data_IF_158284711145
#
_entry.id   IF_158284711145
#
_cell.length_a   1.000
_cell.length_b   1.000
_cell.length_c   1.000
_cell.angle_alpha   90.00
_cell.angle_beta   90.00
_cell.angle_gamma   90.00
#
_symmetry.space_group_name_H-M   'P 1'
#
loop_
_entity.id
_entity.type
_entity.pdbx_description
1 polymer ?
#
# COMPACT_ATOMS: atom_id res chain seq x y z
N UNK A 1 60.63 -28.28 -19.37
CA UNK A 1 60.57 -27.35 -17.74
C UNK A 1 59.54 -28.28 -17.33
N UNK A 2 59.48 -28.49 -16.92
CA UNK A 2 57.84 -29.56 -15.68
C UNK A 2 58.14 -28.13 -14.41
N UNK A 3 56.58 -27.54 -14.41
CA UNK A 3 56.78 -27.13 -13.15
C UNK A 3 56.90 -27.86 -11.98
N UNK A 4 57.51 -26.80 -10.58
CA UNK A 4 57.35 -27.79 -9.28
C UNK A 4 55.93 -27.85 -8.66
N UNK A 5 55.80 -29.39 -7.71
CA UNK A 5 54.35 -29.79 -7.70
C UNK A 5 54.14 -28.52 -6.48
N UNK A 6 55.00 -28.07 -5.83
CA UNK A 6 54.15 -27.19 -4.45
C UNK A 6 53.43 -25.48 -5.91
N UNK A 7 54.15 -25.25 -6.89
CA UNK A 7 53.51 -23.90 -7.53
C UNK A 7 52.25 -24.57 -7.70
N UNK A 8 51.98 -25.79 -8.02
CA UNK A 8 50.52 -25.73 -8.66
C UNK A 8 49.64 -25.85 -7.43
N UNK A 9 50.14 -26.41 -6.22
CA UNK A 9 48.93 -26.53 -4.77
C UNK A 9 49.09 -25.16 -4.27
N UNK A 10 50.33 -24.16 -4.38
CA UNK A 10 49.85 -22.68 -4.29
C UNK A 10 48.76 -22.06 -5.04
N UNK A 11 48.82 -22.35 -6.17
CA UNK A 11 47.76 -21.85 -7.27
C UNK A 11 46.72 -22.21 -7.24
N UNK A 12 46.22 -23.30 -6.72
CA UNK A 12 44.60 -24.02 -6.74
C UNK A 12 44.50 -23.54 -5.00
N UNK A 13 45.06 -23.95 -4.33
CA UNK A 13 44.99 -23.12 -2.75
C UNK A 13 44.28 -21.46 -2.99
N UNK A 14 45.15 -20.50 -3.89
CA UNK A 14 44.76 -19.52 -3.97
C UNK A 14 43.13 -19.12 -4.69
N UNK A 15 43.13 -19.97 -5.81
CA UNK A 15 41.39 -20.20 -6.62
C UNK A 15 40.61 -20.32 -5.72
N UNK A 16 40.90 -21.63 -4.93
CA UNK A 16 39.76 -22.32 -4.19
C UNK A 16 39.52 -20.72 -2.77
N UNK A 17 40.23 -20.25 -2.52
CA UNK A 17 40.38 -19.57 -1.41
C UNK A 17 39.74 -18.23 -1.86
N UNK A 18 40.04 -17.35 -3.59
CA UNK A 18 38.95 -16.72 -3.72
C UNK A 18 37.68 -16.92 -4.37
N UNK A 19 37.47 -18.64 -4.59
CA UNK A 19 36.20 -18.84 -4.66
C UNK A 19 35.26 -18.50 -3.31
N UNK A 20 36.01 -19.04 -2.68
CA UNK A 20 34.79 -19.19 -1.43
C UNK A 20 34.99 -17.52 -0.45
N UNK A 21 35.80 -16.80 -0.72
CA UNK A 21 36.03 -15.15 0.10
C UNK A 21 34.07 -14.42 -1.37
N UNK A 22 34.44 -15.00 -2.37
CA UNK A 22 33.67 -15.25 -3.59
C UNK A 22 32.16 -15.49 -3.16
N UNK A 23 31.99 -16.57 -2.51
CA UNK A 23 30.94 -17.41 -2.08
C UNK A 23 30.51 -16.53 -0.90
N UNK A 24 30.96 -16.38 -0.03
CA UNK A 24 30.75 -15.61 1.44
C UNK A 24 30.30 -13.97 1.16
N UNK A 25 30.95 -13.20 -0.08
CA UNK A 25 30.46 -11.98 -0.54
C UNK A 25 29.12 -12.11 -0.86
N UNK A 26 28.31 -12.76 -1.27
CA UNK A 26 27.30 -13.00 -1.64
C UNK A 26 26.04 -11.98 -1.30
N UNK A 27 26.04 -11.02 -1.71
CA UNK A 27 25.03 -9.98 -1.23
C UNK A 27 23.64 -10.54 -0.21
N UNK A 28 23.72 -10.57 0.93
CA UNK A 28 22.29 -11.26 1.33
C UNK A 28 21.44 -9.93 1.18
N UNK A 29 20.50 -10.42 0.31
CA UNK A 29 18.97 -9.62 -0.52
C UNK A 29 18.51 -9.22 0.61
N UNK A 30 17.95 -8.03 0.37
CA UNK A 30 17.49 -6.90 1.08
C UNK A 30 15.94 -7.48 0.92
N UNK A 31 15.61 -8.48 1.75
CA UNK A 31 14.41 -8.26 1.61
C UNK A 31 13.18 -7.41 2.24
N UNK A 32 12.62 -6.75 1.55
CA UNK A 32 11.33 -5.72 1.49
C UNK A 32 10.75 -6.63 3.07
N UNK A 33 10.03 -5.94 4.07
CA UNK A 33 9.61 -6.42 5.33
C UNK A 33 8.56 -5.31 5.65
N UNK A 34 7.32 -5.91 5.57
CA UNK A 34 6.08 -4.94 6.26
C UNK A 34 6.23 -4.66 8.23
N UNK A 35 7.36 -5.48 8.51
CA UNK A 35 7.52 -5.26 9.87
C UNK A 35 8.89 -4.47 10.30
N UNK A 36 9.31 -3.52 9.63
CA UNK A 36 10.28 -2.64 9.69
C UNK A 36 10.38 -1.35 9.20
N UNK A 37 11.04 -0.40 10.03
CA UNK A 37 11.22 0.80 9.34
C UNK A 37 12.38 0.71 8.13
N UNK A 38 12.60 0.52 7.15
CA UNK A 38 13.40 0.55 6.36
C UNK A 38 12.82 1.05 4.99
N UNK A 39 13.28 1.86 4.25
CA UNK A 39 13.28 1.81 2.85
C UNK A 39 13.37 1.31 2.06
N UNK A 40 12.30 0.45 1.34
CA UNK A 40 12.29 -1.22 0.60
C UNK A 40 11.88 -0.05 -0.50
N UNK A 41 11.40 0.90 -1.17
CA UNK A 41 10.92 1.50 -2.40
C UNK A 41 9.59 2.03 -1.89
N UNK A 42 8.88 2.59 -3.19
CA UNK A 42 7.30 2.45 -3.28
C UNK A 42 6.70 1.13 -2.46
N UNK A 43 6.28 1.90 -1.60
CA UNK A 43 5.04 0.85 -0.64
C UNK A 43 4.07 0.36 -0.99
N UNK A 44 3.39 1.28 -2.05
CA UNK A 44 2.63 0.61 -2.71
C UNK A 44 2.36 -0.57 -3.88
N UNK A 45 3.52 -0.20 -4.72
CA UNK A 45 3.74 -1.08 -5.75
C UNK A 45 4.04 -2.86 -4.80
N UNK A 46 5.19 -2.13 -3.54
CA UNK A 46 5.97 -3.89 -2.90
C UNK A 46 4.79 -4.45 -2.08
N UNK A 47 3.88 -3.39 -1.45
CA UNK A 47 2.99 -4.38 -0.48
C UNK A 47 1.22 -3.92 -0.43
N UNK A 48 1.49 -3.38 -1.66
CA UNK A 48 -0.31 -3.21 -2.04
C UNK A 48 -0.75 -3.45 -3.49
N UNK A 49 0.83 -4.21 -4.23
CA UNK A 49 0.31 -4.44 -5.89
C UNK A 49 -0.01 -3.28 -6.57
N UNK A 50 0.15 -1.97 -6.06
CA UNK A 50 -0.37 -0.82 -6.67
C UNK A 50 0.23 0.43 -6.56
N UNK A 51 1.33 0.33 -7.83
CA UNK A 51 2.57 1.09 -7.97
C UNK A 51 1.93 2.41 -8.39
N UNK A 52 0.73 2.54 -9.07
CA UNK A 52 0.10 3.34 -10.09
C UNK A 52 -0.48 4.83 -9.09
N UNK A 53 -0.54 4.56 -8.01
CA UNK A 53 -0.79 4.92 -6.54
C UNK A 53 -0.22 6.71 -6.49
N UNK A 54 1.58 6.14 -7.26
CA UNK A 54 2.65 7.23 -6.80
C UNK A 54 3.06 7.37 -8.20
N UNK A 55 3.41 8.96 -8.64
CA UNK A 55 3.25 10.12 -8.06
C UNK A 55 1.27 9.85 -8.38
N UNK A 56 0.62 11.00 -7.58
CA UNK A 56 -0.81 11.33 -7.74
C UNK A 56 -0.73 11.85 -9.06
N UNK A 57 -1.83 11.45 -9.92
CA UNK A 57 -2.79 12.08 -11.25
C UNK A 57 -2.61 14.16 -11.21
N UNK A 58 -3.51 13.99 -9.89
CA UNK A 58 -3.80 15.44 -9.98
C UNK A 58 -3.01 16.18 -8.45
N UNK A 59 -2.53 17.17 -8.65
CA UNK A 59 -2.27 17.91 -7.31
C UNK A 59 -3.64 18.67 -6.51
N UNK A 60 -3.37 18.86 -5.38
CA UNK A 60 -4.69 19.31 -4.10
C UNK A 60 -5.05 20.68 -4.83
N UNK A 61 -4.56 21.34 -5.14
CA UNK A 61 -4.77 22.31 -5.49
C UNK A 61 -5.96 22.20 -7.31
N UNK A 62 -5.64 21.23 -7.72
CA UNK A 62 -6.28 21.01 -9.17
C UNK A 62 -7.54 20.16 -8.92
N UNK A 63 -7.42 19.29 -7.67
CA UNK A 63 -8.60 18.54 -7.77
C UNK A 63 -9.79 19.35 -6.84
N UNK A 64 -9.00 20.34 -6.12
CA UNK A 64 -10.20 21.32 -5.56
C UNK A 64 -10.61 22.40 -6.57
N UNK A 65 -9.68 22.48 -7.40
CA UNK A 65 -10.33 23.84 -8.50
C UNK A 65 -11.41 22.72 -9.54
N UNK A 66 -11.23 21.50 -9.82
CA UNK A 66 -12.29 20.83 -10.34
C UNK A 66 -13.46 20.19 -9.67
N UNK A 67 -13.73 20.63 -8.45
CA UNK A 67 -14.54 20.39 -7.30
C UNK A 67 -14.81 19.11 -7.18
N UNK A 68 -13.41 18.34 -7.09
CA UNK A 68 -13.38 16.47 -7.05
C UNK A 68 -13.45 16.44 -5.62
N UNK A 69 -14.64 15.49 -4.98
CA UNK A 69 -13.81 14.66 -3.77
C UNK A 69 -12.64 14.16 -3.60
N UNK A 70 -11.78 15.06 -2.64
CA UNK A 70 -10.33 14.50 -2.82
C UNK A 70 -10.35 13.65 -1.25
N UNK A 71 -9.04 12.42 -1.59
CA UNK A 71 -8.57 11.78 -0.60
C UNK A 71 -7.39 11.64 -0.42
N UNK A 72 -6.52 12.26 1.03
CA UNK A 72 -5.21 12.82 0.96
C UNK A 72 -4.67 11.69 1.64
N UNK A 73 -3.53 10.97 1.35
CA UNK A 73 -3.19 9.74 2.55
C UNK A 73 -1.86 10.26 2.64
N UNK A 74 -1.55 10.81 4.14
CA UNK A 74 0.05 10.99 4.50
C UNK A 74 0.41 9.87 4.68
N UNK A 75 2.04 9.81 4.05
CA UNK A 75 2.46 8.27 4.87
C UNK A 75 4.08 8.07 4.51
N UNK A 76 4.75 7.34 5.42
CA UNK A 76 6.30 7.26 4.82
C UNK A 76 6.34 5.90 4.37
N UNK A 77 7.40 5.95 3.29
CA UNK A 77 8.06 4.51 2.68
C UNK A 77 8.81 3.97 3.25
N UNK A 78 9.67 4.47 4.78
CA UNK A 78 10.49 3.69 5.46
C UNK A 78 9.60 3.06 6.72
N UNK A 79 8.06 3.80 6.66
CA UNK A 79 7.28 3.22 8.41
C UNK A 79 6.43 1.98 7.96
N UNK A 80 6.98 1.01 8.63
CA UNK A 80 6.34 -0.37 9.11
C UNK A 80 4.56 -0.01 9.00
N UNK A 81 4.35 1.07 9.97
CA UNK A 81 2.79 1.33 9.94
C UNK A 81 2.12 1.97 8.36
N UNK A 82 2.77 2.20 7.96
CA UNK A 82 2.67 3.24 6.17
C UNK A 82 2.59 1.84 5.59
N UNK A 83 3.08 0.94 5.45
CA UNK A 83 3.50 -0.79 4.64
C UNK A 83 2.84 -0.88 5.09
N UNK A 84 2.09 -1.22 6.19
CA UNK A 84 0.72 -2.25 6.58
C UNK A 84 -0.34 -1.41 5.86
N UNK A 85 -0.58 -0.14 5.95
CA UNK A 85 -1.79 1.13 5.68
C UNK A 85 -1.81 0.76 4.24
N UNK A 86 -1.27 0.43 3.26
CA UNK A 86 -0.90 0.36 2.13
C UNK A 86 -2.40 -0.01 1.27
N UNK A 87 -2.31 -1.66 2.08
CA UNK A 87 -3.45 -2.24 1.41
C UNK A 87 -4.77 -1.68 1.34
N UNK A 88 -4.91 -1.11 2.55
CA UNK A 88 -6.48 -0.02 3.00
C UNK A 88 -6.77 0.99 1.36
N UNK A 89 -5.17 1.76 1.45
CA UNK A 89 -5.19 2.28 0.42
C UNK A 89 -5.57 2.40 -1.03
N UNK A 90 -4.75 0.88 -1.25
CA UNK A 90 -5.30 0.24 -2.80
C UNK A 90 -6.54 -0.31 -2.87
N UNK A 91 -7.68 -0.49 -1.55
CA UNK A 91 -8.48 -0.84 -1.62
C UNK A 91 -9.41 0.36 -1.72
N UNK A 92 -9.16 0.94 -1.20
CA UNK A 92 -10.03 2.72 -1.36
C UNK A 92 -9.56 3.05 -2.86
N UNK A 93 -8.47 3.31 -3.38
CA UNK A 93 -8.73 3.15 -5.02
C UNK A 93 -9.45 1.95 -5.87
N UNK A 94 -9.23 0.72 -5.59
CA UNK A 94 -9.72 0.20 -5.94
C UNK A 94 -11.69 0.13 -6.71
N UNK A 95 -12.33 0.70 -4.77
CA UNK A 95 -13.95 1.12 -4.95
C UNK A 95 -14.17 2.36 -5.13
N UNK A 96 -12.97 3.34 -4.80
CA UNK A 96 -14.08 4.79 -5.30
C UNK A 96 -12.97 5.50 -6.53
N UNK A 97 -11.72 4.79 -7.32
CA UNK A 97 -10.91 5.51 -7.71
C UNK A 97 -11.53 6.29 -8.52
N UNK A 98 -12.60 5.69 -9.43
CA UNK A 98 -13.46 6.83 -10.42
C UNK A 98 -14.31 7.96 -9.92
N UNK A 99 -14.23 8.15 -8.77
CA UNK A 99 -15.18 8.70 -8.18
C UNK A 99 -14.68 10.07 -7.45
N UNK A 100 -13.28 9.78 -7.14
CA UNK A 100 -12.55 10.82 -5.91
C UNK A 100 -11.27 10.89 -6.85
N UNK A 101 -10.37 11.88 -5.98
CA UNK A 101 -8.66 11.99 -6.57
C UNK A 101 -8.60 11.43 -5.20
N UNK A 102 -7.64 10.37 -5.74
CA UNK A 102 -7.02 10.15 -4.54
C UNK A 102 -5.30 10.57 -4.43
N UNK A 103 -4.82 11.24 -3.23
CA UNK A 103 -3.35 11.93 -3.38
C UNK A 103 -2.78 10.91 -2.12
N UNK A 104 -1.83 10.19 -2.35
CA UNK A 104 -1.12 9.79 -1.45
C UNK A 104 0.14 10.51 -1.21
N UNK A 105 0.62 10.70 -0.59
CA UNK A 105 1.58 11.56 -0.10
C UNK A 105 3.16 11.37 1.05
N UNK A 106 4.03 11.72 0.35
CA UNK A 106 4.78 11.42 1.41
C UNK A 106 5.05 12.64 2.07
N UNK A 107 5.90 12.59 3.67
CA UNK A 107 5.63 13.72 3.98
C UNK A 107 6.79 14.13 4.64
N UNK A 108 8.18 13.95 4.19
CA UNK A 108 9.42 14.12 4.05
C UNK A 108 9.43 15.00 3.74
N UNK A 109 8.56 15.75 2.05
CA UNK A 109 9.21 17.21 1.48
C UNK A 109 8.04 17.90 2.38
N UNK A 110 7.44 17.71 2.87
CA UNK A 110 6.51 18.46 4.20
C UNK A 110 7.12 19.51 4.82
N UNK A 111 8.57 18.50 5.50
CA UNK A 111 9.09 18.78 6.87
C UNK A 111 9.98 20.52 6.54
N UNK A 112 9.77 21.61 7.26
CA UNK A 112 10.13 22.74 7.48
C UNK A 112 9.77 23.62 6.48
N UNK A 113 8.48 23.02 5.53
CA UNK A 113 7.87 24.54 4.87
C UNK A 113 6.73 25.17 5.33
N UNK A 114 6.48 26.19 4.99
CA UNK A 114 5.39 27.16 5.36
C UNK A 114 4.08 26.32 4.90
N UNK A 115 3.27 26.56 5.59
CA UNK A 115 1.58 26.09 5.31
C UNK A 115 1.56 27.70 3.99
N UNK A 116 0.72 27.48 2.83
CA UNK A 116 0.37 28.01 1.91
C UNK A 116 -1.41 28.03 1.76
N UNK A 117 -1.78 27.70 2.74
CA UNK A 117 -3.21 27.78 2.93
C UNK A 117 -3.97 26.62 2.31
N UNK A 118 -5.37 26.50 2.29
CA UNK A 118 -5.99 24.99 1.69
C UNK A 118 -5.82 24.65 0.52
N UNK A 119 -5.27 24.92 -0.27
CA UNK A 119 -4.72 24.46 -1.27
C UNK A 119 -3.35 23.53 -1.57
N UNK A 120 -2.46 24.11 -0.17
CA UNK A 120 -1.48 23.03 0.36
C UNK A 120 -1.65 21.88 0.67
N UNK A 121 -1.39 21.23 0.73
CA UNK A 121 -1.38 19.34 1.36
C UNK A 121 -0.91 19.49 2.80
N UNK A 122 -0.08 20.79 2.83
CA UNK A 122 1.08 21.21 4.54
C UNK A 122 -0.19 21.48 5.00
N UNK A 123 -1.48 21.81 4.64
CA UNK A 123 -2.65 23.10 5.47
C UNK A 123 -3.15 21.70 6.51
N UNK A 124 -3.37 20.36 6.22
CA UNK A 124 -4.25 19.23 6.60
C UNK A 124 -3.33 18.58 7.58
N UNK A 125 -1.83 18.22 7.42
CA UNK A 125 -0.96 18.18 7.94
C UNK A 125 -0.79 18.35 9.59
N UNK A 126 -1.06 16.74 10.22
CA UNK A 126 -1.03 16.82 11.82
C UNK A 126 0.52 16.67 12.10
N UNK A 127 1.08 16.16 11.52
CA UNK A 127 2.74 15.52 12.18
C UNK A 127 2.42 13.71 12.69
N UNK A 128 1.39 13.05 12.31
CA UNK A 128 1.39 11.94 12.47
C UNK A 128 0.83 10.49 10.65
N UNK A 129 1.73 9.58 11.14
CA UNK A 129 1.20 9.14 9.87
C UNK A 129 0.88 7.34 10.18
N UNK A 130 0.22 6.85 9.30
CA UNK A 130 -0.37 7.25 8.37
C UNK A 130 -1.39 8.13 8.53
N UNK A 131 -2.21 9.43 7.93
CA UNK A 131 -3.15 9.92 8.46
C UNK A 131 -4.05 9.85 7.22
N UNK A 132 -5.27 10.22 7.21
CA UNK A 132 -6.25 10.01 6.09
C UNK A 132 -7.09 11.59 5.84
N UNK A 133 -6.93 12.49 5.05
CA UNK A 133 -7.95 13.46 5.04
C UNK A 133 -8.89 13.36 3.84
N UNK A 134 -10.50 13.62 4.24
CA UNK A 134 -11.33 13.72 2.76
C UNK A 134 -11.91 14.72 2.81
N UNK A 135 -11.31 15.58 1.67
CA UNK A 135 -12.29 16.73 1.56
C UNK A 135 -13.65 16.83 0.40
N UNK A 136 -15.01 16.81 0.98
CA UNK A 136 -15.79 17.25 -0.16
C UNK A 136 -15.25 18.23 -1.60
N UNK A 137 -16.23 18.41 -2.13
CA UNK A 137 -16.17 18.97 -3.85
C UNK A 137 -15.92 20.29 -3.49
N UNK A 138 -16.58 21.33 -2.51
CA UNK A 138 -16.41 22.42 -2.32
C UNK A 138 -14.66 22.99 -1.11
N UNK A 139 -14.02 21.95 -0.97
CA UNK A 139 -12.85 21.80 0.14
C UNK A 139 -13.53 21.78 1.29
N UNK A 140 -14.33 21.36 2.11
CA UNK A 140 -14.71 21.01 3.46
C UNK A 140 -14.02 19.69 4.14
N UNK A 141 -13.32 19.74 5.03
CA UNK A 141 -13.20 18.83 5.75
C UNK A 141 -14.23 18.23 6.09
N UNK A 142 -14.53 16.81 5.64
CA UNK A 142 -15.40 15.48 6.07
C UNK A 142 -14.63 14.75 6.94
N UNK A 143 -14.05 14.37 6.79
CA UNK A 143 -12.92 13.43 8.01
C UNK A 143 -11.38 14.19 7.88
N UNK A 144 -10.93 13.93 9.08
CA UNK A 144 -9.18 14.17 9.47
C UNK A 144 -9.10 13.49 10.67
N UNK A 145 -8.56 12.30 9.85
CA UNK A 145 -8.15 11.17 10.97
C UNK A 145 -7.23 10.67 10.86
N UNK A 146 -5.73 11.31 11.85
CA UNK A 146 -4.52 11.31 12.52
C UNK A 146 -4.43 9.54 13.07
N UNK A 147 -3.17 8.76 12.66
CA UNK A 147 -3.14 7.54 12.90
C UNK A 147 -3.81 6.51 11.56
N UNK A 148 -3.60 5.28 12.30
CA UNK A 148 -4.17 4.00 11.67
C UNK A 148 -6.48 4.26 11.52
N UNK A 149 -6.98 4.45 10.96
CA UNK A 149 -7.97 4.03 11.10
C UNK A 149 -8.93 3.13 10.17
N UNK A 150 -10.04 2.73 10.57
CA UNK A 150 -10.85 1.52 9.92
C UNK A 150 -11.49 2.00 8.63
N UNK A 151 -11.21 1.10 7.94
CA UNK A 151 -11.59 1.33 6.23
C UNK A 151 -13.39 1.82 6.17
N UNK A 152 -13.97 0.78 7.21
CA UNK A 152 -15.22 1.34 7.34
C UNK A 152 -15.55 2.92 7.41
N UNK A 153 -14.78 3.47 8.16
CA UNK A 153 -14.84 4.99 8.42
C UNK A 153 -14.30 5.69 7.51
N UNK A 154 -13.33 5.51 6.54
CA UNK A 154 -13.07 6.41 5.63
C UNK A 154 -14.31 6.07 4.28
N UNK A 155 -15.11 4.95 4.24
CA UNK A 155 -16.04 4.43 3.35
C UNK A 155 -17.21 5.46 3.41
N UNK A 156 -17.56 5.45 5.07
CA UNK A 156 -18.68 6.22 5.15
C UNK A 156 -18.59 7.89 5.20
N UNK A 157 -16.78 8.45 5.56
CA UNK A 157 -16.92 9.46 4.84
C UNK A 157 -17.11 10.00 3.35
N UNK A 158 -16.74 8.91 2.48
CA UNK A 158 -16.18 9.43 1.29
C UNK A 158 -17.78 9.07 0.07
N UNK A 159 -18.64 8.22 1.25
CA UNK A 159 -19.82 8.07 0.47
C UNK A 159 -21.00 9.51 1.01
N UNK A 160 -20.67 9.82 2.17
CA UNK A 160 -21.02 11.51 2.24
C UNK A 160 -20.76 11.98 1.67
N UNK A 161 -19.46 12.46 1.18
CA UNK A 161 -18.36 13.82 0.20
C UNK A 161 -18.84 13.32 -1.40
N UNK A 162 -19.63 11.85 -1.01
CA UNK A 162 -19.48 11.80 -2.98
C UNK A 162 -21.09 11.90 -3.67
N UNK A 163 -21.92 11.41 -2.30
CA UNK A 163 -23.36 10.58 -2.07
C UNK A 163 -23.51 9.93 -3.06
N UNK A 164 -22.80 9.07 -3.17
CA UNK A 164 -22.69 7.68 -3.58
C UNK A 164 -22.62 6.21 -2.59
N UNK A 165 -23.37 5.62 -2.58
CA UNK A 165 -23.83 4.64 -1.47
C UNK A 165 -22.74 4.30 -0.81
N UNK A 166 -22.93 3.29 0.40
CA UNK A 166 -21.10 2.93 1.18
C UNK A 166 -21.61 1.52 0.44
N UNK A 167 -20.22 0.93 0.38
CA UNK A 167 -20.02 -0.26 -0.15
C UNK A 167 -19.89 -1.12 0.81
N UNK A 168 -20.29 -2.43 0.42
CA UNK A 168 -20.29 -3.71 1.68
C UNK A 168 -19.32 -3.27 2.26
N UNK A 169 -19.49 -3.72 3.94
CA UNK A 169 -18.74 -3.63 5.09
C UNK A 169 -17.39 -4.21 4.97
N UNK A 170 -16.87 -4.74 5.41
CA UNK A 170 -15.12 -5.57 5.41
C UNK A 170 -15.66 -6.86 6.12
N UNK A 171 -15.89 -6.82 6.65
CA UNK A 171 -16.86 -8.09 7.32
C UNK A 171 -17.58 -8.94 6.32
N UNK A 172 -18.63 -8.08 5.78
CA UNK A 172 -19.28 -8.63 4.50
C UNK A 172 -18.90 -9.06 3.19
N UNK A 173 -17.72 -8.17 3.11
CA UNK A 173 -16.76 -9.22 1.92
C UNK A 173 -16.12 -9.89 1.84
N UNK A 174 -15.80 -10.52 3.36
CA UNK A 174 -14.86 -11.31 4.02
C UNK A 174 -15.69 -12.41 3.68
N UNK A 175 -17.01 -12.81 3.80
CA UNK A 175 -17.63 -13.43 3.45
C UNK A 175 -17.88 -14.49 2.01
N UNK A 176 -17.92 -12.97 1.78
CA UNK A 176 -17.73 -13.16 -0.07
C UNK A 176 -16.42 -13.75 -0.89
N UNK A 177 -15.39 -14.04 0.11
CA UNK A 177 -14.54 -14.70 -0.66
C UNK A 177 -14.20 -16.47 -1.40
N UNK A 178 -13.81 -15.87 -2.88
CA UNK A 178 -14.00 -17.11 -3.26
C UNK A 178 -13.61 -18.90 -3.28
N UNK A 179 -13.17 -18.65 -1.76
CA UNK A 179 -13.33 -20.02 -1.23
C UNK A 179 -14.42 -20.80 -0.82
N UNK A 180 -15.15 -19.78 -0.01
CA UNK A 180 -16.87 -19.68 0.52
C UNK A 180 -17.78 -19.67 -0.88
N UNK A 181 -17.48 -19.63 -1.58
CA UNK A 181 -18.49 -19.79 -2.93
C UNK A 181 -18.35 -21.58 -3.54
N UNK A 182 -17.32 -21.90 -3.14
CA UNK A 182 -16.78 -23.36 -3.60
C UNK A 182 -17.47 -24.07 -2.79
N UNK A 183 -17.64 -23.77 -0.88
CA UNK A 183 -18.02 -24.47 -0.35
C UNK A 183 -19.75 -24.86 -0.17
N UNK A 184 -20.33 -24.11 -1.05
CA UNK A 184 -21.93 -23.85 -1.57
C UNK A 184 -22.38 -24.70 -2.25
N UNK A 185 -21.43 -25.85 -3.03
CA UNK A 185 -21.33 -26.98 -4.46
C UNK A 185 -21.13 -28.31 -3.50
N UNK A 186 -21.82 -28.09 -2.11
CA UNK A 186 -22.50 -29.14 -1.77
C UNK A 186 -23.61 -30.04 -2.26
N UNK A 187 -23.07 -30.99 -2.72
CA UNK A 187 -24.43 -31.45 -3.65
C UNK A 187 -25.05 -31.85 -3.17
N UNK A 188 -26.55 -31.27 -3.85
CA UNK A 188 -27.88 -31.42 -3.48
C UNK A 188 -28.07 -33.25 -3.93
N UNK A 189 -27.99 -34.38 -2.50
CA UNK A 189 -28.09 -35.76 -2.80
C UNK A 189 -29.17 -35.75 -3.62
N UNK A 190 -29.56 -36.56 -4.65
CA UNK A 190 -30.99 -36.67 -5.48
C UNK A 190 -31.58 -37.92 -4.47
N UNK A 191 -32.93 -36.96 -3.79
CA UNK A 191 -33.70 -37.93 -3.14
C UNK A 191 -34.01 -39.41 -3.66
N UNK A 192 -33.97 -40.27 -2.70
CA UNK A 192 -33.56 -42.13 -3.06
C UNK A 192 -35.34 -41.96 -2.98
N UNK A 193 -35.75 -42.40 -4.58
CA UNK A 193 -36.76 -42.78 -4.52
C UNK A 193 -37.06 -44.04 -3.69
N UNK A 194 -38.15 -43.85 -2.81
CA UNK A 194 -38.63 -44.84 -2.75
C UNK A 194 -39.90 -45.47 -3.64
N UNK A 195 -39.23 -46.85 -3.61
CA UNK A 195 -40.12 -47.64 -4.78
C UNK A 195 -40.89 -48.87 -3.68
N UNK A 196 -42.35 -48.66 -3.15
CA UNK A 196 -43.32 -50.10 -2.99
C UNK A 196 -43.28 -50.73 -4.21
#
# INVERSE_FOLDING_TARGET
MIPSPVRWIRTWALVLTLLLVGLLAWPVGAWASLDNDRYDGNIYALYAGNGSLVPPRLTLADALADHRVTLLVYYLDDSAVSKRFAGVVSELQRVWGNSIELIPLVTDPLQGRVDAGPSDPLHYWRGVIPQVVVLGPEGQVVLDAPGQVEIDIIHAALSKATGLPLPPSSSERRMTSFNELNDGWQAVAPAASSRE
#
